data_IF_592213783523
#
_entry.id   IF_592213783523
#
_cell.length_a   1.000
_cell.length_b   1.000
_cell.length_c   1.000
_cell.angle_alpha   90.00
_cell.angle_beta   90.00
_cell.angle_gamma   90.00
#
_symmetry.space_group_name_H-M   'P 1'
#
loop_
_entity.id
_entity.type
_entity.pdbx_description
1 polymer ?
#
# COMPACT_ATOMS: atom_id res chain seq x y z
N UNK A 1 -12.65 -20.57 -5.07
CA UNK A 1 -13.37 -19.48 -5.31
C UNK A 1 -13.93 -18.83 -4.21
N UNK A 2 -13.61 -17.83 -3.91
CA UNK A 2 -14.27 -16.68 -3.07
C UNK A 2 -15.45 -16.25 -3.39
N UNK A 3 -17.03 -16.57 -2.68
CA UNK A 3 -17.75 -15.86 -2.63
C UNK A 3 -18.13 -14.36 -2.74
N UNK A 4 -18.32 -13.34 -3.61
CA UNK A 4 -18.86 -12.37 -3.53
C UNK A 4 -20.07 -11.79 -2.99
N UNK A 5 -20.97 -12.72 -3.79
CA UNK A 5 -22.51 -12.91 -3.94
C UNK A 5 -23.09 -11.86 -2.55
N UNK A 6 -22.32 -12.15 -1.06
CA UNK A 6 -23.13 -11.70 -0.25
C UNK A 6 -22.51 -10.01 0.30
N UNK A 7 -21.44 -9.87 -0.71
CA UNK A 7 -20.81 -8.79 -0.41
C UNK A 7 -21.81 -7.54 -1.15
N UNK A 8 -21.78 -6.37 -0.83
CA UNK A 8 -22.21 -5.03 -2.08
C UNK A 8 -21.03 -4.90 -2.95
N UNK A 9 -21.34 -4.38 -4.42
CA UNK A 9 -20.24 -4.03 -5.10
C UNK A 9 -19.15 -3.08 -4.68
N UNK A 10 -19.42 -2.16 -3.67
CA UNK A 10 -18.14 -1.37 -3.06
C UNK A 10 -17.00 -2.46 -2.60
N UNK A 11 -17.88 -3.48 -1.27
CA UNK A 11 -17.18 -4.19 -0.51
C UNK A 11 -16.31 -5.07 -1.76
N UNK A 12 -16.98 -5.50 -2.58
CA UNK A 12 -16.07 -6.19 -3.57
C UNK A 12 -14.91 -5.69 -4.63
N UNK A 13 -15.62 -4.32 -5.11
CA UNK A 13 -14.80 -3.52 -5.41
C UNK A 13 -13.28 -3.52 -4.31
N UNK A 14 -13.59 -3.06 -3.21
CA UNK A 14 -12.23 -2.86 -2.31
C UNK A 14 -11.15 -4.16 -2.19
N UNK A 15 -11.77 -5.25 -1.80
CA UNK A 15 -11.73 -6.42 -1.45
C UNK A 15 -10.47 -7.26 -2.75
N UNK A 16 -11.46 -6.84 -4.14
CA UNK A 16 -10.46 -7.50 -5.26
C UNK A 16 -9.12 -6.09 -5.76
N UNK A 17 -9.42 -5.16 -5.22
CA UNK A 17 -8.10 -4.13 -5.45
C UNK A 17 -6.96 -4.69 -4.01
N UNK A 18 -7.40 -4.73 -2.90
CA UNK A 18 -6.40 -5.59 -1.75
C UNK A 18 -5.80 -7.02 -2.61
N UNK A 19 -6.20 -8.00 -2.93
CA UNK A 19 -6.44 -8.87 -3.79
C UNK A 19 -4.77 -8.50 -4.74
N UNK A 20 -5.18 -7.12 -5.49
CA UNK A 20 -3.91 -7.59 -5.94
C UNK A 20 -2.46 -6.95 -5.41
N UNK A 21 -2.36 -6.34 -4.60
CA UNK A 21 -1.06 -5.98 -3.60
C UNK A 21 -0.18 -6.93 -3.20
N UNK A 22 0.95 -7.19 -3.66
CA UNK A 22 1.91 -8.52 -3.94
C UNK A 22 2.48 -8.55 -2.24
N UNK A 23 2.63 -9.72 -2.48
CA UNK A 23 3.28 -10.49 -1.06
C UNK A 23 4.35 -9.31 -0.43
N UNK A 24 4.82 -9.34 0.81
CA UNK A 24 6.06 -8.86 1.23
C UNK A 24 5.63 -6.76 0.74
N UNK A 25 4.48 -6.62 0.10
CA UNK A 25 4.37 -5.15 -0.57
C UNK A 25 2.60 -4.55 0.68
N UNK A 26 2.97 -3.32 1.19
CA UNK A 26 1.87 -2.52 1.26
C UNK A 26 1.18 -1.46 0.71
N UNK A 27 0.52 -1.10 0.51
CA UNK A 27 -0.42 0.19 0.17
C UNK A 27 -1.71 0.92 0.67
N UNK A 28 -1.13 2.19 1.10
CA UNK A 28 -2.02 2.94 1.96
C UNK A 28 -3.79 3.10 1.58
N UNK A 29 -4.81 3.17 2.68
CA UNK A 29 -6.04 2.87 2.01
C UNK A 29 -6.48 3.64 1.11
N UNK A 30 -6.01 5.17 0.74
CA UNK A 30 -6.34 5.88 -0.23
C UNK A 30 -5.73 5.60 -1.59
N UNK A 31 -4.44 5.12 -1.49
CA UNK A 31 -4.33 3.70 -2.91
C UNK A 31 -5.77 2.84 -3.39
N UNK A 32 -6.16 1.84 -2.41
CA UNK A 32 -7.74 1.44 -2.74
C UNK A 32 -8.88 2.23 -2.98
N UNK A 33 -8.51 3.20 -2.33
CA UNK A 33 -9.87 4.54 -2.79
C UNK A 33 -9.35 4.77 -4.30
N UNK A 34 -8.37 5.28 -4.52
CA UNK A 34 -8.11 5.73 -5.86
C UNK A 34 -8.05 4.82 -7.06
N UNK A 35 -8.34 3.23 -6.95
CA UNK A 35 -7.83 2.23 -7.49
C UNK A 35 -9.45 1.99 -7.58
N UNK A 36 -10.26 1.82 -7.19
CA UNK A 36 -11.64 1.99 -7.34
C UNK A 36 -12.31 2.95 -7.85
N UNK A 37 -11.80 3.89 -8.35
CA UNK A 37 -11.94 5.23 -8.73
C UNK A 37 -13.28 6.38 -7.68
N UNK A 38 -12.44 5.86 -6.23
CA UNK A 38 -13.43 6.58 -5.32
C UNK A 38 -12.62 7.11 -4.53
N UNK A 39 -11.64 7.99 -4.57
CA UNK A 39 -10.54 8.74 -3.73
C UNK A 39 -10.83 9.24 -2.17
N UNK A 40 -12.46 10.05 -2.48
CA UNK A 40 -12.66 9.96 -0.94
C UNK A 40 -13.19 8.95 -0.20
N UNK A 41 -13.73 7.66 -0.84
CA UNK A 41 -14.06 6.86 0.12
C UNK A 41 -12.72 6.15 1.20
N UNK A 42 -11.77 6.50 1.71
CA UNK A 42 -10.96 6.58 2.44
C UNK A 42 -11.44 5.28 3.56
N UNK A 43 -12.51 6.30 4.58
CA UNK A 43 -13.13 5.65 5.51
C UNK A 43 -13.99 4.49 5.08
N UNK A 44 -14.32 4.57 4.22
CA UNK A 44 -15.44 3.62 3.68
C UNK A 44 -14.44 1.76 3.40
N UNK A 45 -13.59 1.81 2.58
CA UNK A 45 -12.41 1.66 2.48
C UNK A 45 -11.92 0.72 4.01
N UNK A 46 -11.86 1.05 4.60
CA UNK A 46 -11.75 0.66 5.60
C UNK A 46 -12.50 -0.21 6.38
N UNK A 47 -13.39 0.67 6.24
CA UNK A 47 -14.99 -0.24 6.89
C UNK A 47 -15.03 -1.96 6.04
N UNK A 48 -14.97 -1.72 4.87
CA UNK A 48 -15.32 -2.97 3.71
C UNK A 48 -14.01 -3.78 3.95
N UNK A 49 -12.68 -3.36 4.04
CA UNK A 49 -11.70 -4.48 4.68
C UNK A 49 -11.72 -4.87 5.90
N UNK A 50 -12.52 -4.48 6.75
CA UNK A 50 -12.79 -5.07 8.04
C UNK A 50 -13.86 -5.60 8.32
N UNK A 51 -14.52 -6.08 7.84
CA UNK A 51 -15.65 -6.68 6.69
C UNK A 51 -15.20 -8.23 5.88
N UNK A 52 -14.24 -8.24 5.51
CA UNK A 52 -13.12 -9.04 4.74
C UNK A 52 -13.84 -10.82 4.83
N UNK A 53 -14.36 -11.60 4.73
CA UNK A 53 -14.84 -12.74 5.23
C UNK A 53 -14.18 -13.86 5.05
N UNK A 54 -12.81 -13.45 4.07
CA UNK A 54 -11.79 -14.81 4.03
C UNK A 54 -10.54 -14.10 4.35
N UNK A 55 -10.06 -13.52 5.43
CA UNK A 55 -8.64 -12.93 5.39
C UNK A 55 -7.51 -14.16 5.64
N UNK A 56 -6.70 -13.12 4.50
CA UNK A 56 -5.01 -14.30 4.62
C UNK A 56 -5.18 -14.38 3.14
N UNK A 57 -6.58 -14.82 2.48
CA UNK A 57 -6.69 -14.66 1.24
C UNK A 57 -6.69 -13.71 0.21
N UNK A 58 -7.97 -12.87 1.19
CA UNK A 58 -7.50 -11.51 0.49
C UNK A 58 -6.71 -10.76 1.53
N UNK A 59 -5.31 -10.24 1.48
CA UNK A 59 -4.41 -9.69 1.90
C UNK A 59 -4.56 -7.90 2.57
N UNK A 60 -6.02 -7.92 3.31
CA UNK A 60 -6.36 -6.50 4.07
C UNK A 60 -5.21 -6.57 4.83
N UNK A 61 -4.26 -7.07 5.66
CA UNK A 61 -3.07 -6.97 6.43
C UNK A 61 -2.28 -6.32 5.08
N UNK A 62 -1.91 -6.21 3.91
CA UNK A 62 -1.29 -5.49 3.53
C UNK A 62 -2.09 -3.77 3.32
N UNK A 63 -3.28 -3.80 3.36
CA UNK A 63 -3.47 -2.19 3.23
C UNK A 63 -3.54 -1.60 4.83
N UNK A 64 -2.50 0.00 4.96
CA UNK A 64 -1.75 0.46 5.85
C UNK A 64 -2.37 2.21 5.66
N UNK A 65 -1.96 2.66 6.94
CA UNK A 65 -2.89 4.10 6.92
C UNK A 65 -1.25 4.81 5.92
N UNK A 66 -2.66 6.47 5.41
CA UNK A 66 -1.06 7.22 4.51
C UNK A 66 0.09 7.50 5.32
N UNK A 67 -0.09 7.80 6.59
CA UNK A 67 1.16 8.43 7.33
C UNK A 67 2.15 7.07 7.15
N UNK A 68 1.96 5.91 6.62
CA UNK A 68 2.94 4.84 6.85
C UNK A 68 2.93 4.13 8.25
N UNK A 69 1.88 4.27 8.87
CA UNK A 69 1.51 3.26 10.18
C UNK A 69 0.30 2.16 9.63
N UNK A 70 1.00 1.09 10.29
CA UNK A 70 0.17 -0.14 10.01
C UNK A 70 -1.36 0.43 10.28
N UNK A 71 -1.80 0.71 10.98
CA UNK A 71 -3.09 0.74 11.03
C UNK A 71 -4.15 -0.14 12.10
N UNK A 72 -5.33 -0.30 12.07
CA UNK A 72 -6.15 -1.34 12.84
C UNK A 72 -5.95 -2.87 11.79
N UNK A 73 -5.86 -3.62 12.57
CA UNK A 73 -6.38 -5.06 12.02
C UNK A 73 -7.65 -5.68 12.55
N UNK A 74 -8.68 -6.35 11.65
CA UNK A 74 -10.03 -6.56 11.82
C UNK A 74 -9.74 -8.35 12.51
N UNK A 75 -8.72 -8.91 12.18
CA UNK A 75 -8.63 -10.54 13.29
C UNK A 75 -7.28 -10.37 14.17
N UNK A 76 -8.35 -9.79 14.94
CA UNK A 76 -7.73 -9.78 16.66
C UNK A 76 -6.64 -8.30 16.96
N UNK A 77 -5.54 -8.64 17.71
CA UNK A 77 -3.96 -7.78 17.88
C UNK A 77 -3.64 -7.05 16.86
N UNK A 78 -3.54 -5.78 16.61
CA UNK A 78 -2.54 -5.08 15.64
C UNK A 78 -1.39 -5.72 15.75
N UNK A 79 -0.85 -6.78 16.54
CA UNK A 79 0.46 -7.64 16.34
C UNK A 79 0.58 -8.07 15.33
N UNK A 80 -0.71 -9.06 15.27
CA UNK A 80 -0.94 -10.10 13.77
C UNK A 80 -0.71 -9.48 12.79
N UNK A 81 -1.21 -8.36 12.65
CA UNK A 81 -0.92 -7.88 11.16
C UNK A 81 0.79 -7.91 10.90
N UNK A 82 1.55 -7.27 12.45
CA UNK A 82 2.85 -7.38 12.07
C UNK A 82 3.81 -8.27 11.54
N UNK A 83 3.13 -9.64 12.53
CA UNK A 83 3.78 -10.69 12.34
C UNK A 83 3.68 -11.10 10.86
N UNK A 84 1.85 -11.12 9.88
CA UNK A 84 1.88 -11.50 9.20
C UNK A 84 3.07 -10.86 8.10
N UNK A 85 2.84 -9.50 7.80
CA UNK A 85 3.78 -9.06 6.94
C UNK A 85 5.53 -8.83 7.28
N UNK A 86 5.76 -9.38 8.36
CA UNK A 86 7.42 -9.81 8.38
C UNK A 86 7.50 -11.32 8.02
N UNK A 87 6.47 -12.07 8.25
CA UNK A 87 6.38 -13.67 7.35
C UNK A 87 6.43 -13.60 6.02
N UNK A 88 6.05 -12.22 5.66
CA UNK A 88 6.08 -11.61 3.79
C UNK A 88 6.74 -11.26 3.59
N UNK A 89 8.13 -11.04 4.83
CA UNK A 89 9.31 -10.83 3.98
C UNK A 89 9.15 -9.44 4.01
N UNK A 90 8.51 -8.37 4.58
CA UNK A 90 8.79 -6.89 4.72
C UNK A 90 9.75 -6.59 5.72
N UNK A 91 10.40 -5.75 5.43
CA UNK A 91 11.44 -5.01 6.78
C UNK A 91 10.35 -4.28 6.95
N UNK A 92 9.96 -4.13 8.04
CA UNK A 92 8.75 -3.07 9.13
C UNK A 92 9.98 -2.00 9.66
N UNK A 93 10.88 -2.62 9.87
CA UNK A 93 11.94 -1.69 10.80
C UNK A 93 12.27 -0.11 10.29
N UNK A 94 12.39 -0.76 8.49
CA UNK A 94 12.67 0.21 7.44
C UNK A 94 11.70 1.12 6.58
N UNK A 95 10.94 0.16 6.71
CA UNK A 95 9.22 0.78 6.04
C UNK A 95 8.95 1.99 7.35
N UNK A 96 8.68 1.55 8.59
CA UNK A 96 8.04 2.20 9.61
C UNK A 96 9.49 3.45 9.61
N UNK A 97 10.67 3.44 9.81
CA UNK A 97 11.74 4.86 9.90
C UNK A 97 11.48 5.54 8.92
N UNK A 98 11.48 5.46 6.96
CA UNK A 98 10.55 6.24 6.34
C UNK A 98 9.12 6.90 6.52
N UNK A 99 8.42 6.25 7.11
CA UNK A 99 7.74 6.48 7.54
C UNK A 99 7.18 7.76 8.65
N UNK A 100 8.22 7.75 9.57
CA UNK A 100 8.43 8.33 10.92
C UNK A 100 9.43 9.62 10.18
N UNK A 101 10.36 9.85 9.07
CA UNK A 101 10.96 10.67 8.54
C UNK A 101 9.73 11.42 7.55
N UNK A 102 8.71 10.91 7.51
CA UNK A 102 7.35 11.60 6.17
C UNK A 102 8.04 11.17 5.23
N UNK A 103 8.72 9.87 4.80
CA UNK A 103 8.80 9.53 3.32
C UNK A 103 7.60 8.88 2.94
N UNK A 104 6.95 9.26 1.88
CA UNK A 104 5.58 8.13 1.43
C UNK A 104 6.20 7.93 0.34
N UNK A 105 7.16 7.94 -0.73
CA UNK A 105 7.51 7.52 -2.15
C UNK A 105 9.06 7.48 -2.00
N UNK A 106 9.49 6.80 -2.61
CA UNK A 106 10.90 6.65 -3.12
C UNK A 106 11.18 6.22 -4.66
N UNK A 107 12.26 6.89 -5.01
CA UNK A 107 12.41 6.75 -6.58
C UNK A 107 14.12 6.73 -6.66
N UNK A 108 14.15 6.41 -8.03
CA UNK A 108 15.33 5.79 -8.58
C UNK A 108 15.99 7.46 -9.94
N UNK A 109 17.23 7.88 -9.12
CA UNK A 109 17.88 9.02 -10.11
C UNK A 109 18.39 8.14 -11.39
N UNK A 110 18.37 6.98 -11.42
CA UNK A 110 18.90 6.01 -12.09
C UNK A 110 17.93 6.41 -13.82
N UNK A 111 16.54 5.93 -13.04
CA UNK A 111 15.49 5.49 -13.73
C UNK A 111 13.85 6.93 -14.19
N UNK A 112 14.71 7.57 -12.92
CA UNK A 112 13.45 8.69 -13.06
C UNK A 112 12.18 8.28 -12.16
N UNK A 113 12.09 7.39 -11.80
CA UNK A 113 10.64 6.55 -11.54
C UNK A 113 10.61 6.69 -9.93
N UNK A 114 9.23 6.88 -9.78
CA UNK A 114 8.90 6.62 -8.38
C UNK A 114 8.09 5.94 -7.81
N UNK A 115 7.86 4.99 -6.77
CA UNK A 115 7.24 3.87 -6.32
C UNK A 115 6.94 4.29 -4.61
N UNK A 116 5.85 3.40 -4.71
CA UNK A 116 5.49 3.18 -3.04
C UNK A 116 6.90 2.20 -2.19
N UNK A 117 7.09 2.67 -1.32
CA UNK A 117 8.57 2.42 -0.44
C UNK A 117 8.96 0.64 -0.54
N UNK A 118 7.72 0.04 -0.61
CA UNK A 118 7.67 -1.16 -0.51
C UNK A 118 7.48 -1.73 -1.94
N UNK A 119 7.59 -1.16 -2.62
CA UNK A 119 7.69 -1.55 -3.98
C UNK A 119 8.46 -2.55 -4.42
N UNK A 120 8.63 -3.99 -5.36
CA UNK A 120 9.47 -4.44 -5.61
C UNK A 120 10.52 -3.74 -6.13
N UNK A 121 10.55 -2.40 -7.63
CA UNK A 121 11.14 -1.82 -8.01
C UNK A 121 11.64 -1.14 -7.48
N UNK A 122 11.23 -0.40 -6.48
CA UNK A 122 11.67 0.38 -5.06
C UNK A 122 12.97 -0.15 -4.82
N UNK A 123 13.27 -1.53 -4.29
CA UNK A 123 13.72 -2.26 -3.36
C UNK A 123 15.10 -2.64 -4.25
N UNK A 124 14.52 -2.75 -5.50
CA UNK A 124 15.94 -2.65 -6.14
C UNK A 124 16.86 -1.75 -6.66
N UNK A 125 16.58 -0.40 -6.34
CA UNK A 125 16.76 0.96 -6.40
C UNK A 125 18.41 0.83 -5.27
N UNK A 126 19.92 0.53 -5.70
CA UNK A 126 20.89 0.48 -4.64
C UNK A 126 20.59 2.13 -3.74
N UNK A 127 21.02 1.78 -2.70
CA UNK A 127 21.24 3.09 -1.91
C UNK A 127 21.29 4.31 -2.18
N UNK A 128 22.39 4.16 -3.05
CA UNK A 128 23.03 5.46 -3.55
C UNK A 128 22.35 6.25 -4.77
N UNK A 129 20.99 5.57 -5.21
CA UNK A 129 20.49 6.01 -6.10
C UNK A 129 19.50 6.41 -5.77
N UNK A 130 18.95 6.26 -4.56
CA UNK A 130 17.70 6.00 -4.10
C UNK A 130 16.95 7.49 -3.87
N UNK A 131 16.14 8.63 -4.24
CA UNK A 131 15.67 9.62 -3.66
C UNK A 131 14.27 9.63 -2.77
N UNK A 132 13.82 9.82 -1.70
CA UNK A 132 13.08 9.63 -1.26
C UNK A 132 11.79 10.95 -1.32
N UNK A 133 10.64 11.25 -1.57
CA UNK A 133 10.03 12.02 -1.49
C UNK A 133 8.59 11.67 -0.47
N UNK A 134 8.73 12.98 -0.05
CA UNK A 134 7.26 13.26 1.03
C UNK A 134 6.00 13.39 0.35
N UNK A 135 6.06 13.29 -0.94
CA UNK A 135 4.65 13.41 -1.61
C UNK A 135 4.85 13.48 -3.15
N UNK A 136 3.63 12.70 -3.69
CA UNK A 136 3.58 13.52 -5.33
C UNK A 136 4.09 14.24 -6.00
N UNK A 137 3.42 15.17 -5.28
CA UNK A 137 3.98 16.47 -5.97
C UNK A 137 5.65 16.82 -5.65
N UNK A 138 5.67 16.52 -5.03
CA UNK A 138 7.52 16.34 -4.56
C UNK A 138 8.45 15.81 -5.62
N UNK A 139 8.03 14.52 -5.87
CA UNK A 139 8.48 13.51 -6.82
C UNK A 139 8.16 14.02 -8.02
N UNK A 140 7.01 14.61 -8.28
CA UNK A 140 6.90 14.96 -9.96
C UNK A 140 7.33 16.29 -10.61
N UNK A 141 7.63 17.36 -9.23
CA UNK A 141 8.68 18.96 -9.20
C UNK A 141 9.88 18.09 -9.39
N UNK A 142 10.73 17.05 -9.01
CA UNK A 142 11.66 16.78 -9.24
C UNK A 142 11.76 15.95 -10.00
N UNK A 143 10.85 15.82 -11.36
CA UNK A 143 11.30 14.97 -13.15
C UNK A 143 10.69 13.81 -12.94
N UNK A 144 10.56 13.34 -11.64
CA UNK A 144 9.96 11.82 -11.80
C UNK A 144 8.83 11.86 -12.20
N UNK A 145 8.40 9.90 -12.49
CA UNK A 145 6.95 9.74 -13.25
C UNK A 145 6.56 8.95 -12.29
N UNK A 146 5.33 8.51 -12.07
CA UNK A 146 5.25 7.02 -11.38
C UNK A 146 5.23 5.99 -11.75
N UNK A 147 5.04 5.18 -10.92
CA UNK A 147 5.62 3.92 -11.52
C UNK A 147 4.46 3.04 -11.57
N UNK A 148 4.32 1.98 -13.02
CA UNK A 148 3.63 1.44 -13.36
C UNK A 148 2.50 0.47 -13.08
N UNK A 149 3.49 -0.10 -12.19
CA UNK A 149 3.70 -1.57 -11.56
C UNK A 149 2.50 -1.48 -9.95
N UNK A 150 3.46 -0.45 -9.37
CA UNK A 150 2.94 -0.44 -7.94
C UNK A 150 1.52 0.86 -8.22
N UNK A 151 1.91 1.74 -9.39
CA UNK A 151 0.60 2.86 -9.54
C UNK A 151 0.64 3.57 -8.22
N UNK A 152 1.70 4.36 -7.70
CA UNK A 152 2.11 5.28 -6.43
C UNK A 152 0.55 6.30 -6.64
N UNK A 153 0.21 6.32 -7.57
CA UNK A 153 -0.71 7.70 -7.89
C UNK A 153 -1.60 6.69 -8.92
N UNK A 154 -3.16 6.60 -8.37
CA UNK A 154 -4.26 6.45 -9.31
C UNK A 154 -4.20 7.72 -10.13
N UNK A 155 -4.65 6.88 -11.93
CA UNK A 155 -4.12 7.95 -13.34
C UNK A 155 -5.53 8.43 -13.09
#
# INVERSE_FOLDING_TARGET
PVDFDRLTAFQAAVLRAAATIPRGEVRPYGWVAKEIGKPGAVRAVGTALASNPVPMIIPCHRVVRSDGTLGDYSLGEPENKRTLLEFEGLDLGSFEALAARGVRFTGSDTTGIFCHPTCRHARRAGATHRIDFASEQKARSAGYRPCKVCRPVAA
#
